data_IF_062623253240
#
_entry.id   IF_062623253240
#
_cell.length_a   1.000
_cell.length_b   1.000
_cell.length_c   1.000
_cell.angle_alpha   90.00
_cell.angle_beta   90.00
_cell.angle_gamma   90.00
#
_symmetry.space_group_name_H-M   'P 1'
#
loop_
_entity.id
_entity.type
_entity.pdbx_description
1 polymer ?
#
# COMPACT_ATOMS: atom_id res chain seq x y z
N UNK A 1 -20.28 46.29 16.62
CA UNK A 1 -20.55 45.10 17.31
C UNK A 1 -19.98 43.93 16.17
N UNK A 2 -18.92 43.24 16.26
CA UNK A 2 -18.30 42.43 15.59
C UNK A 2 -19.16 41.09 15.36
N UNK A 3 -19.25 40.30 14.47
CA UNK A 3 -19.82 39.72 14.61
C UNK A 3 -18.73 38.45 13.75
N UNK A 4 -17.76 37.25 14.69
CA UNK A 4 -17.67 36.28 14.52
C UNK A 4 -17.93 35.38 13.46
N UNK A 5 -17.39 34.93 11.85
CA UNK A 5 -17.63 33.62 11.40
C UNK A 5 -16.95 32.59 11.71
N UNK A 6 -17.85 31.64 12.86
CA UNK A 6 -17.12 30.65 12.84
C UNK A 6 -17.22 29.85 11.74
N UNK A 7 -16.15 29.22 11.36
CA UNK A 7 -16.37 28.18 10.17
C UNK A 7 -15.96 26.98 10.94
N UNK A 8 -16.91 25.74 10.63
CA UNK A 8 -17.02 24.32 10.92
C UNK A 8 -15.61 23.98 10.28
N UNK A 9 -14.48 23.85 10.67
CA UNK A 9 -13.88 22.96 10.53
C UNK A 9 -14.30 21.42 10.46
N UNK A 10 -14.82 20.98 9.58
CA UNK A 10 -15.35 19.19 9.56
C UNK A 10 -13.91 18.76 9.87
N UNK A 11 -14.09 18.00 10.99
CA UNK A 11 -13.12 17.22 11.83
C UNK A 11 -13.06 15.96 10.58
N UNK A 12 -12.61 15.79 9.74
CA UNK A 12 -12.13 14.41 8.87
C UNK A 12 -11.86 13.32 10.04
N UNK A 13 -13.36 12.92 10.19
CA UNK A 13 -13.62 11.64 11.32
C UNK A 13 -12.55 10.66 10.55
N UNK A 14 -11.54 10.00 10.64
CA UNK A 14 -10.95 8.93 9.88
C UNK A 14 -11.88 8.40 10.60
N UNK A 15 -12.09 7.38 8.86
CA UNK A 15 -12.48 5.78 9.74
C UNK A 15 -12.78 5.30 10.62
N UNK A 16 -13.97 4.45 11.33
CA UNK A 16 -13.14 3.37 12.22
C UNK A 16 -12.77 2.16 11.69
N UNK A 17 -11.48 2.08 12.10
CA UNK A 17 -10.53 0.86 11.99
C UNK A 17 -11.67 -0.52 11.60
N UNK A 18 -12.48 -0.76 12.18
CA UNK A 18 -13.28 -1.73 11.70
C UNK A 18 -13.63 -1.96 10.42
N UNK A 19 -14.25 -0.89 9.66
CA UNK A 19 -14.15 -0.80 8.44
C UNK A 19 -13.48 -1.03 7.45
N UNK A 20 -12.04 -0.60 7.84
CA UNK A 20 -10.98 -0.96 6.90
C UNK A 20 -10.66 -2.32 7.21
N UNK A 21 -11.07 -3.35 8.46
CA UNK A 21 -11.08 -4.48 8.53
C UNK A 21 -11.36 -5.66 8.30
N UNK A 22 -12.23 -5.88 7.36
CA UNK A 22 -13.10 -6.31 6.99
C UNK A 22 -12.89 -7.62 6.47
N UNK A 23 -12.02 -6.67 4.67
CA UNK A 23 -11.59 -7.45 3.74
C UNK A 23 -10.23 -8.38 4.09
N UNK A 24 -9.41 -7.40 5.50
CA UNK A 24 -8.44 -8.19 5.85
C UNK A 24 -8.14 -9.36 6.42
N UNK A 25 -9.76 -9.51 7.21
CA UNK A 25 -10.06 -10.39 8.33
C UNK A 25 -10.92 -11.72 7.84
N UNK A 26 -11.52 -10.86 6.34
CA UNK A 26 -12.27 -12.04 5.59
C UNK A 26 -11.79 -13.06 4.85
N UNK A 27 -10.33 -12.22 4.21
CA UNK A 27 -9.51 -12.80 3.53
C UNK A 27 -9.37 -14.58 3.43
N UNK A 28 -9.65 -15.42 2.10
CA UNK A 28 -9.42 -16.50 2.49
C UNK A 28 -8.14 -17.16 2.53
N UNK A 29 -7.40 -18.05 3.10
CA UNK A 29 -5.87 -18.49 3.30
C UNK A 29 -5.13 -18.51 1.88
N UNK A 30 -3.95 -17.78 2.04
CA UNK A 30 -3.33 -17.73 0.60
C UNK A 30 -3.66 -16.58 -0.85
N UNK A 31 -5.07 -15.59 -0.15
CA UNK A 31 -4.99 -14.45 -1.07
C UNK A 31 -3.90 -13.16 -0.96
N UNK A 32 -3.23 -12.82 0.05
CA UNK A 32 -2.42 -11.96 0.65
C UNK A 32 -1.35 -12.58 -0.43
N UNK A 33 -1.07 -13.48 -0.08
CA UNK A 33 0.52 -14.35 -0.81
C UNK A 33 0.07 -14.33 -2.38
N UNK A 34 -0.93 -14.52 -2.83
CA UNK A 34 -0.78 -14.29 -4.21
C UNK A 34 -1.24 -12.94 -4.82
N UNK A 35 -1.82 -11.88 -4.29
CA UNK A 35 -1.76 -10.41 -4.35
C UNK A 35 0.00 -10.16 -4.20
N UNK A 36 0.24 -10.48 -3.43
CA UNK A 36 1.73 -10.11 -3.28
C UNK A 36 2.41 -10.25 -4.51
N UNK A 37 2.18 -12.24 -5.16
CA UNK A 37 2.86 -12.50 -6.37
C UNK A 37 2.16 -11.00 -7.73
N UNK A 38 1.34 -10.84 -7.37
CA UNK A 38 0.58 -9.84 -8.64
C UNK A 38 1.20 -8.67 -8.65
N UNK A 39 1.54 -7.71 -7.67
CA UNK A 39 2.04 -6.85 -7.19
C UNK A 39 3.82 -6.79 -7.72
N UNK A 40 4.24 -8.02 -7.55
CA UNK A 40 5.23 -8.45 -7.63
C UNK A 40 5.99 -8.56 -8.83
N UNK A 41 5.08 -9.19 -9.47
CA UNK A 41 5.48 -9.54 -11.15
C UNK A 41 4.88 -8.49 -12.13
N UNK A 42 4.15 -7.63 -11.48
CA UNK A 42 3.38 -7.02 -12.31
C UNK A 42 2.38 -7.06 -13.66
N UNK A 43 1.86 -8.29 -13.50
CA UNK A 43 1.85 -8.87 -14.29
C UNK A 43 -0.20 -9.34 -14.11
N UNK A 44 -0.71 -8.11 -14.28
CA UNK A 44 -2.35 -7.95 -13.48
C UNK A 44 -3.13 -8.73 -14.58
N UNK A 45 -3.13 -9.16 -15.72
CA UNK A 45 -3.27 -10.85 -16.42
C UNK A 45 -3.26 -11.81 -16.45
N UNK A 46 -1.96 -12.24 -15.71
CA UNK A 46 -2.12 -13.24 -15.34
C UNK A 46 -2.56 -13.37 -13.55
N UNK A 47 -2.32 -12.45 -12.80
CA UNK A 47 -3.00 -12.05 -11.83
C UNK A 47 -4.08 -12.03 -11.81
N UNK A 48 -5.33 -12.11 -12.41
CA UNK A 48 -6.79 -12.10 -12.94
C UNK A 48 -7.71 -12.50 -11.77
N UNK A 49 -7.30 -13.85 -11.53
CA UNK A 49 -8.09 -14.98 -10.66
C UNK A 49 -8.00 -14.15 -9.24
N UNK A 50 -6.83 -14.06 -8.98
CA UNK A 50 -7.06 -13.17 -7.35
C UNK A 50 -7.23 -11.56 -7.55
N UNK A 51 -7.10 -10.98 -8.55
CA UNK A 51 -7.94 -9.84 -8.13
C UNK A 51 -9.23 -9.85 -8.40
N UNK A 52 -9.44 -11.05 -8.97
CA UNK A 52 -11.03 -11.01 -8.98
C UNK A 52 -11.75 -11.57 -7.56
N UNK A 53 -11.10 -12.32 -7.41
CA UNK A 53 -11.08 -12.88 -5.53
C UNK A 53 -11.18 -11.72 -4.56
N UNK A 54 -9.97 -10.46 -4.79
CA UNK A 54 -9.98 -9.39 -4.16
C UNK A 54 -11.27 -8.53 -4.54
N UNK A 55 -11.40 -8.20 -5.75
CA UNK A 55 -12.89 -7.46 -6.00
C UNK A 55 -13.79 -7.92 -5.36
N UNK A 56 -14.34 -9.75 -5.39
CA UNK A 56 -15.17 -10.11 -4.78
C UNK A 56 -15.46 -9.95 -3.53
N UNK A 57 -14.41 -9.58 -2.93
CA UNK A 57 -13.96 -9.95 -1.21
C UNK A 57 -14.48 -7.97 -0.68
N UNK A 58 -13.56 -7.11 -1.66
CA UNK A 58 -13.72 -6.03 -0.83
C UNK A 58 -15.55 -4.98 -1.70
N UNK A 59 -15.77 -5.54 -2.26
CA UNK A 59 -16.89 -5.43 -2.98
C UNK A 59 -18.38 -6.00 -1.61
N UNK A 60 -17.97 -6.95 -1.17
CA UNK A 60 -19.51 -7.77 -0.09
C UNK A 60 -18.29 -7.00 0.87
N UNK A 61 -17.31 -6.04 1.58
CA UNK A 61 -17.26 -5.49 2.72
C UNK A 61 -17.35 -4.37 2.32
N UNK A 62 -17.64 -3.63 1.16
CA UNK A 62 -18.05 -2.23 0.90
C UNK A 62 -19.55 -1.90 0.86
N UNK A 63 -20.50 -3.30 0.53
CA UNK A 63 -21.78 -3.09 0.72
C UNK A 63 -22.22 -2.99 2.23
N UNK A 64 -21.54 -3.55 2.93
CA UNK A 64 -22.22 -3.37 4.39
C UNK A 64 -21.69 -1.79 5.09
N UNK A 65 -20.99 -1.52 4.45
CA UNK A 65 -20.66 -0.25 5.22
C UNK A 65 -21.02 1.27 4.23
N UNK A 66 -21.70 1.00 3.39
CA UNK A 66 -22.41 2.10 2.64
C UNK A 66 -21.49 3.63 1.85
N UNK A 67 -20.97 2.28 1.28
CA UNK A 67 -19.64 2.91 0.21
C UNK A 67 -20.42 3.70 -0.87
N UNK A 68 -19.57 4.78 -1.36
CA UNK A 68 -19.82 5.28 -2.80
C UNK A 68 -18.87 4.63 -3.87
N UNK A 69 -19.67 4.68 -5.27
CA UNK A 69 -19.00 3.43 -6.11
C UNK A 69 -17.50 4.23 -6.21
N UNK A 70 -17.12 5.28 -5.85
CA UNK A 70 -15.62 5.79 -6.12
C UNK A 70 -15.09 5.02 -4.73
N UNK A 71 -15.66 5.08 -3.52
CA UNK A 71 -15.04 4.92 -2.41
C UNK A 71 -14.86 2.88 -2.40
N UNK A 72 -15.54 2.45 -3.29
CA UNK A 72 -15.11 0.83 -3.91
C UNK A 72 -13.97 0.80 -4.04
N UNK A 73 -13.62 1.28 -5.05
CA UNK A 73 -12.49 1.66 -5.90
C UNK A 73 -11.35 2.24 -5.28
N UNK A 74 -11.35 3.15 -3.90
CA UNK A 74 -10.53 3.30 -3.29
C UNK A 74 -10.36 2.28 -2.29
N UNK A 75 -11.12 1.51 -1.81
CA UNK A 75 -11.26 0.60 -0.63
C UNK A 75 -11.01 -0.61 -0.95
N UNK A 76 -10.69 -1.01 -2.59
CA UNK A 76 -9.68 -2.43 -3.56
C UNK A 76 -8.75 -1.63 -3.19
N UNK A 77 -8.08 -0.70 -3.38
CA UNK A 77 -6.75 0.05 -3.84
C UNK A 77 -5.83 -0.06 -2.38
N UNK A 78 -6.68 0.12 -1.12
CA UNK A 78 -6.32 0.00 0.23
C UNK A 78 -6.06 -1.37 0.28
N UNK A 79 -6.77 -1.77 0.23
CA UNK A 79 -6.65 -3.71 0.80
C UNK A 79 -5.55 -4.86 -0.05
N UNK A 80 -5.63 -4.10 -1.36
CA UNK A 80 -4.32 -4.28 -2.21
C UNK A 80 -3.30 -4.20 -1.71
N UNK A 81 -3.24 -3.09 -1.57
CA UNK A 81 -2.20 -2.29 -1.31
C UNK A 81 -1.28 -3.54 0.18
N UNK A 82 -2.12 -3.02 1.46
CA UNK A 82 -2.20 -3.48 2.38
C UNK A 82 -1.74 -5.00 2.41
N UNK A 83 -2.53 -5.65 1.92
CA UNK A 83 -2.67 -7.22 1.99
C UNK A 83 -1.06 -7.84 1.66
N UNK A 84 -0.39 -6.67 0.04
CA UNK A 84 0.41 -6.58 -0.35
C UNK A 84 1.78 -6.47 0.73
N UNK A 85 1.51 -5.73 1.36
CA UNK A 85 3.05 -5.13 1.96
C UNK A 85 2.84 -6.50 2.88
N UNK A 86 2.00 -6.75 3.88
CA UNK A 86 2.37 -7.60 4.96
C UNK A 86 3.37 -8.95 4.60
N UNK A 87 2.71 -9.39 3.10
CA UNK A 87 3.44 -10.46 2.76
C UNK A 87 5.20 -9.83 1.93
N UNK A 88 4.86 -8.88 0.95
CA UNK A 88 6.05 -8.13 0.92
C UNK A 88 6.70 -8.02 2.25
N UNK A 89 6.72 -7.47 2.98
CA UNK A 89 7.70 -7.10 4.21
C UNK A 89 8.24 -8.16 4.86
N UNK A 90 7.55 -9.76 4.69
CA UNK A 90 8.14 -11.11 5.23
C UNK A 90 9.02 -10.99 4.29
N UNK A 91 9.24 -11.19 2.78
CA UNK A 91 9.97 -11.51 1.74
C UNK A 91 11.45 -10.66 1.91
N UNK A 92 11.07 -9.20 1.91
CA UNK A 92 12.32 -8.14 1.50
C UNK A 92 13.09 -8.63 2.82
N UNK A 93 12.46 -9.01 4.10
CA UNK A 93 13.27 -9.09 5.28
C UNK A 93 14.17 -10.83 4.60
N UNK A 94 13.51 -11.19 4.69
CA UNK A 94 13.90 -12.72 4.25
C UNK A 94 15.21 -12.92 3.19
N UNK A 95 15.62 -11.50 2.43
CA UNK A 95 16.43 -10.86 1.45
C UNK A 95 17.40 -10.09 2.97
N UNK A 96 17.43 -9.79 3.99
CA UNK A 96 17.59 -8.68 4.46
C UNK A 96 17.86 -7.35 4.68
N UNK A 97 16.75 -7.25 3.46
CA UNK A 97 16.15 -5.72 3.78
C UNK A 97 15.18 -5.24 4.40
N UNK A 98 15.39 -4.44 5.20
CA UNK A 98 14.36 -3.55 6.02
C UNK A 98 13.39 -2.84 5.07
N UNK A 99 11.87 -3.26 5.20
CA UNK A 99 11.00 -2.16 4.91
C UNK A 99 11.35 -0.42 5.15
N UNK A 100 11.35 -1.02 6.26
CA UNK A 100 11.81 0.78 6.94
C UNK A 100 12.52 1.41 6.68
N UNK A 101 13.88 0.48 6.03
CA UNK A 101 14.57 1.87 5.28
C UNK A 101 13.92 2.26 3.91
N UNK A 102 13.56 1.50 2.98
CA UNK A 102 12.38 2.09 1.55
C UNK A 102 11.64 3.14 2.55
N UNK A 103 10.65 2.81 3.40
CA UNK A 103 9.80 4.10 3.87
C UNK A 103 10.38 5.12 4.02
N UNK A 104 11.57 5.42 4.74
CA UNK A 104 11.98 6.45 4.94
C UNK A 104 12.68 7.12 3.98
N UNK A 105 13.32 6.83 2.85
CA UNK A 105 13.96 7.05 1.80
C UNK A 105 13.09 7.87 1.25
N UNK A 106 12.00 7.43 0.82
CA UNK A 106 10.71 7.53 0.08
C UNK A 106 9.82 8.75 0.58
N UNK A 107 10.29 8.95 1.79
CA UNK A 107 8.82 9.35 2.86
C UNK A 107 7.49 8.81 2.40
N UNK A 108 7.46 7.90 2.54
CA UNK A 108 6.15 6.76 2.31
C UNK A 108 5.81 5.63 3.68
N UNK A 109 4.61 5.44 4.35
CA UNK A 109 4.58 4.84 5.32
C UNK A 109 3.39 5.67 6.34
N UNK A 110 3.14 4.68 7.56
CA UNK A 110 1.88 5.44 8.47
C UNK A 110 3.17 7.02 8.83
N UNK A 111 2.10 8.48 9.02
CA UNK A 111 2.32 9.71 9.30
C UNK A 111 3.58 10.26 8.57
N UNK A 112 3.78 9.58 7.01
CA UNK A 112 4.98 9.89 6.09
C UNK A 112 3.69 10.76 5.33
N UNK A 113 4.65 11.69 4.76
CA UNK A 113 4.25 12.35 3.19
C UNK A 113 3.19 11.26 1.95
N UNK A 114 3.41 10.64 1.85
CA UNK A 114 3.09 9.57 0.54
C UNK A 114 2.49 9.45 -0.42
N UNK A 115 3.28 10.31 -0.90
CA UNK A 115 3.04 11.41 -2.40
C UNK A 115 2.59 10.42 -3.38
N UNK A 116 1.70 9.99 -4.20
CA UNK A 116 1.15 9.59 -5.12
C UNK A 116 2.26 8.91 -5.92
N UNK A 117 2.77 7.65 -6.19
CA UNK A 117 3.54 6.91 -7.09
C UNK A 117 2.76 6.64 -8.34
N UNK A 118 3.08 7.45 -9.42
CA UNK A 118 2.16 7.14 -10.56
C UNK A 118 3.48 5.81 -11.22
N UNK A 119 4.49 5.70 -11.15
CA UNK A 119 5.59 4.95 -11.10
C UNK A 119 6.85 5.16 -10.63
N UNK A 120 7.58 3.98 -9.89
CA UNK A 120 9.12 3.79 -9.63
C UNK A 120 9.51 4.34 -10.51
N UNK A 121 10.67 5.52 -10.12
CA UNK A 121 11.73 5.80 -10.91
C UNK A 121 13.23 5.32 -10.45
N UNK A 122 14.04 5.39 -11.30
CA UNK A 122 15.53 5.04 -11.34
C UNK A 122 16.02 5.91 -10.03
N UNK A 123 15.26 7.00 -9.75
CA UNK A 123 15.44 8.81 -9.20
C UNK A 123 15.20 7.57 -7.60
N UNK A 124 13.86 7.24 -7.67
CA UNK A 124 13.13 6.54 -6.19
C UNK A 124 14.15 5.52 -5.82
N UNK A 125 14.77 4.86 -6.60
CA UNK A 125 15.55 3.17 -6.63
C UNK A 125 17.24 3.80 -5.97
N UNK A 126 17.44 4.67 -6.94
CA UNK A 126 18.63 5.36 -6.26
C UNK A 126 18.95 5.64 -4.59
N UNK A 127 17.84 6.79 -4.54
CA UNK A 127 17.29 7.40 -2.88
C UNK A 127 16.74 5.92 -2.09
N UNK A 128 16.43 4.87 -2.31
CA UNK A 128 16.26 3.46 -1.74
C UNK A 128 18.27 3.04 -1.52
N UNK A 129 18.77 2.84 -3.05
CA UNK A 129 20.31 2.74 -2.57
C UNK A 129 21.31 3.33 -1.50
N UNK A 130 20.96 4.92 -1.71
CA UNK A 130 21.75 5.79 -0.85
C UNK A 130 21.44 5.44 0.65
N UNK A 131 20.48 5.29 1.01
CA UNK A 131 20.01 4.98 2.27
C UNK A 131 20.04 3.17 2.83
N UNK A 132 19.91 2.73 2.05
CA UNK A 132 20.56 1.00 2.41
C UNK A 132 22.01 1.15 2.61
N UNK A 133 22.63 1.95 1.79
CA UNK A 133 24.33 2.35 2.49
C UNK A 133 24.89 2.62 3.49
N UNK A 134 23.64 3.82 3.86
CA UNK A 134 23.93 4.58 5.18
C UNK A 134 22.94 3.83 6.24
N UNK A 135 22.60 3.10 5.89
CA UNK A 135 22.22 1.85 6.77
C UNK A 135 23.20 0.91 6.84
N UNK A 136 24.26 0.61 6.38
CA UNK A 136 25.01 -0.44 6.35
C UNK A 136 24.85 -1.68 5.62
N UNK A 137 23.70 -1.74 4.72
CA UNK A 137 23.28 -2.39 3.64
C UNK A 137 23.99 -1.96 2.25
N UNK A 138 25.27 -3.03 1.75
CA UNK A 138 25.42 -3.08 0.45
C UNK A 138 24.44 -3.08 -0.77
N UNK A 139 24.51 -1.78 -1.17
CA UNK A 139 23.40 -1.70 -2.53
C UNK A 139 23.64 -2.65 -3.70
N UNK A 140 25.52 -2.86 -3.97
CA UNK A 140 25.72 -3.69 -4.77
C UNK A 140 25.68 -5.12 -4.80
N UNK A 141 24.78 -5.13 -3.51
CA UNK A 141 25.24 -6.52 -3.39
C UNK A 141 23.75 -7.50 -3.22
N UNK A 142 22.58 -6.19 -3.35
CA UNK A 142 21.01 -6.80 -3.32
C UNK A 142 20.77 -7.27 -4.58
N UNK A 143 20.42 -8.34 -4.73
CA UNK A 143 19.33 -9.63 -5.83
C UNK A 143 19.00 -8.75 -6.55
N UNK A 144 18.68 -9.19 -8.17
CA UNK A 144 17.84 -8.79 -8.94
C UNK A 144 16.34 -8.93 -8.07
N UNK A 145 15.93 -10.09 -7.43
CA UNK A 145 15.00 -10.14 -6.87
C UNK A 145 14.60 -9.24 -5.25
N UNK A 146 15.59 -9.03 -4.66
CA UNK A 146 15.85 -8.24 -3.74
C UNK A 146 15.40 -6.40 -4.77
N UNK A 147 15.55 -6.04 -5.38
CA UNK A 147 15.46 -5.04 -6.11
C UNK A 147 13.91 -5.19 -6.33
N UNK A 148 13.55 -6.31 -7.16
CA UNK A 148 11.95 -6.59 -7.75
C UNK A 148 11.33 -6.20 -6.49
N UNK A 149 11.63 -6.81 -5.33
CA UNK A 149 10.78 -7.05 -4.05
C UNK A 149 10.76 -5.36 -3.37
N UNK A 150 11.87 -4.60 -3.31
CA UNK A 150 11.79 -3.34 -3.05
C UNK A 150 10.54 -2.24 -4.07
N UNK A 151 11.02 -2.18 -5.72
CA UNK A 151 9.87 -1.98 -6.54
C UNK A 151 8.34 -2.21 -5.85
N UNK A 152 7.64 -3.45 -5.41
CA UNK A 152 6.79 -4.26 -5.53
C UNK A 152 6.42 -3.67 -3.52
N UNK A 153 7.12 -3.36 -3.18
CA UNK A 153 6.57 -2.66 -1.48
C UNK A 153 6.38 -1.06 -1.67
N UNK A 154 7.28 -0.36 -2.36
CA UNK A 154 7.08 0.79 -3.00
C UNK A 154 5.70 1.18 -3.59
N UNK A 155 4.93 0.00 -4.62
CA UNK A 155 3.87 0.26 -5.52
C UNK A 155 2.52 -0.29 -4.46
N UNK A 156 3.02 -1.04 -3.54
CA UNK A 156 2.17 -1.98 -2.89
C UNK A 156 1.57 -0.36 -1.51
N UNK A 157 2.50 0.39 -1.02
CA UNK A 157 2.40 1.19 -0.24
C UNK A 157 1.93 2.23 -0.69
N UNK A 158 2.42 2.67 -1.97
CA UNK A 158 1.56 4.18 -2.87
C UNK A 158 0.28 3.50 -2.79
N UNK A 159 -0.42 2.52 -3.54
CA UNK A 159 -1.83 2.57 -3.54
C UNK A 159 -2.22 2.19 -2.39
N UNK A 160 -1.86 1.50 -1.25
CA UNK A 160 -2.39 1.33 -0.23
C UNK A 160 -2.98 2.95 0.40
N UNK A 161 -1.43 3.74 0.38
CA UNK A 161 -2.01 5.00 1.40
C UNK A 161 -2.75 5.98 0.23
N UNK A 162 -2.86 6.06 -1.17
CA UNK A 162 -3.82 6.17 -2.37
C UNK A 162 -5.45 5.93 -2.25
N UNK A 163 -5.60 4.65 -2.21
CA UNK A 163 -6.71 4.54 -1.40
C UNK A 163 -7.22 4.71 -0.47
N UNK A 164 -6.06 5.03 0.97
CA UNK A 164 -6.81 5.46 2.10
C UNK A 164 -7.29 6.64 2.04
N UNK A 165 -6.34 7.56 0.97
CA UNK A 165 -6.97 9.05 1.13
C UNK A 165 -8.32 9.44 0.34
N UNK A 166 -8.56 8.57 -0.51
CA UNK A 166 -9.85 9.03 -1.04
C UNK A 166 -11.07 8.20 -0.43
N UNK A 167 -10.52 7.79 0.62
CA UNK A 167 -11.52 6.90 1.65
C UNK A 167 -11.93 7.66 2.56
N UNK A 168 -11.12 8.71 3.34
CA UNK A 168 -11.60 9.78 4.16
C UNK A 168 -12.54 10.93 4.05
#
# INVERSE_FOLDING_TARGET
>A
MAAALAGFGGQALARPPEALACALQAAPAGLDARIADVILSQDRARGRPALDDLRALTDRCSDDQFLTPHQHDSYFSYVYGRMGRDVLDTRLTAEGIPSAIVDQALDIGPGNANNPAEKVTEGDLRLVAEALGKAGHDPARVTPRGWALITAWIVATATMFDGLRDLD
#
